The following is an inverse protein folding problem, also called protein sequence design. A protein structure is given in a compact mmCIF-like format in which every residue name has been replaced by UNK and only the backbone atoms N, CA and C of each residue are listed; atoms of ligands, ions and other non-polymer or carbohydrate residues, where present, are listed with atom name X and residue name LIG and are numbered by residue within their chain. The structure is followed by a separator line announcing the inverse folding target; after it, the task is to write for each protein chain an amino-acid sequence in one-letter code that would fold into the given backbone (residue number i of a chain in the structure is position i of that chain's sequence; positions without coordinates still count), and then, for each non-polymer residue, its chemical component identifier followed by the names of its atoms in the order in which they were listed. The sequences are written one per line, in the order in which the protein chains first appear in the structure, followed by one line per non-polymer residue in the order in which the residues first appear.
data_IF_648024939459
#
_entry.id   IF_648024939459
#
_cell.length_a   1.000
_cell.length_b   1.000
_cell.length_c   1.000
_cell.angle_alpha   90.00
_cell.angle_beta   90.00
_cell.angle_gamma   90.00
#
_symmetry.space_group_name_H-M   'P 1'
#
loop_
_entity.id
_entity.type
_entity.pdbx_description
1 polymer ?
#
# COMPACT_ATOMS: atom_id res chain seq x y z
N UNK A 1 -3.30 33.24 -7.55
CA UNK A 1 -3.31 32.55 -6.33
C UNK A 1 -1.57 32.31 -5.90
N UNK A 2 -1.55 32.16 -4.78
CA UNK A 2 0.23 31.76 -3.81
C UNK A 2 0.39 30.64 -4.31
N UNK A 3 1.86 30.55 -4.76
CA UNK A 3 2.11 28.68 -4.83
C UNK A 3 1.97 27.86 -3.60
N UNK A 4 1.91 26.75 -3.72
CA UNK A 4 1.74 25.76 -2.71
C UNK A 4 2.66 25.26 -1.59
N UNK A 5 3.49 25.70 -0.95
CA UNK A 5 4.09 25.30 0.28
C UNK A 5 4.37 24.29 0.46
N UNK A 6 5.16 23.12 -0.39
CA UNK A 6 5.07 22.04 0.33
C UNK A 6 6.67 21.56 0.74
N UNK A 7 6.32 20.75 2.11
CA UNK A 7 7.79 20.32 3.07
C UNK A 7 7.64 18.90 2.82
N UNK A 8 8.89 18.20 2.34
CA UNK A 8 9.11 16.87 2.15
C UNK A 8 10.13 16.12 3.55
N UNK A 9 10.04 15.60 4.24
CA UNK A 9 10.62 15.59 5.85
C UNK A 9 11.21 14.30 5.49
N UNK A 10 12.76 15.13 6.20
CA UNK A 10 13.88 13.84 5.20
C UNK A 10 14.71 13.67 6.97
N UNK A 11 14.87 12.06 6.70
CA UNK A 11 15.47 11.32 8.09
C UNK A 11 16.19 10.36 7.68
N UNK A 12 17.16 9.73 8.37
CA UNK A 12 18.12 8.73 8.68
C UNK A 12 17.71 7.66 7.72
N UNK A 13 17.92 6.97 6.26
CA UNK A 13 17.40 6.00 5.88
C UNK A 13 15.90 6.21 5.27
N UNK A 14 15.41 7.65 4.82
CA UNK A 14 14.15 7.41 4.65
C UNK A 14 14.56 7.13 2.99
N UNK A 15 13.90 6.84 2.30
CA UNK A 15 13.51 6.61 0.69
C UNK A 15 13.99 8.03 -0.09
N UNK A 16 15.15 8.15 -0.97
CA UNK A 16 15.87 9.13 -1.45
C UNK A 16 14.86 9.44 -2.52
N UNK A 17 14.22 8.20 -3.19
CA UNK A 17 13.41 8.41 -4.35
C UNK A 17 11.88 8.68 -3.81
N UNK A 18 11.58 8.88 -2.89
CA UNK A 18 10.10 9.53 -2.22
C UNK A 18 10.59 10.52 -1.72
N UNK A 19 11.47 11.15 -1.25
CA UNK A 19 12.31 12.85 -1.14
C UNK A 19 11.90 13.94 -2.32
N UNK A 20 12.52 13.05 -3.58
CA UNK A 20 12.70 14.01 -4.79
C UNK A 20 11.66 13.81 -5.88
N UNK A 21 10.73 12.18 -6.11
CA UNK A 21 9.90 11.67 -6.61
C UNK A 21 8.27 13.45 -6.70
N UNK A 22 8.33 13.63 -5.82
CA UNK A 22 6.94 14.19 -5.63
C UNK A 22 7.53 15.40 -5.93
N UNK A 23 8.97 16.38 -5.44
CA UNK A 23 9.24 17.40 -5.84
C UNK A 23 9.51 17.47 -7.66
N UNK A 24 9.56 16.38 -8.29
CA UNK A 24 9.97 15.91 -9.48
C UNK A 24 8.93 16.38 -10.20
N UNK A 25 7.53 15.32 -9.95
CA UNK A 25 6.62 15.99 -10.36
C UNK A 25 5.80 16.86 -10.50
N UNK A 26 6.07 17.41 -9.09
CA UNK A 26 5.60 19.05 -9.29
C UNK A 26 5.79 20.10 -10.10
N UNK A 27 7.05 19.87 -10.42
CA UNK A 27 8.17 21.09 -11.17
C UNK A 27 7.20 20.10 -12.50
N UNK A 28 7.13 19.09 -13.00
CA UNK A 28 6.59 18.53 -14.08
C UNK A 28 5.38 19.15 -14.44
N UNK A 29 4.22 19.36 -13.55
CA UNK A 29 3.18 20.19 -12.99
C UNK A 29 3.19 21.82 -13.24
N UNK A 30 4.46 22.12 -12.57
CA UNK A 30 4.43 24.01 -13.12
C UNK A 30 4.47 23.72 -14.54
N UNK A 31 5.39 23.04 -15.46
CA UNK A 31 6.05 23.52 -16.62
C UNK A 31 4.58 23.37 -17.65
N UNK A 32 3.90 21.93 -17.30
CA UNK A 32 2.44 21.55 -18.05
C UNK A 32 1.81 22.41 -17.92
N UNK A 33 1.05 23.29 -16.21
CA UNK A 33 0.22 24.08 -16.43
C UNK A 33 0.77 25.64 -17.19
N UNK A 34 1.78 26.14 -17.55
CA UNK A 34 2.53 27.59 -17.84
C UNK A 34 2.52 28.42 -17.10
N UNK A 35 3.70 29.23 -17.38
CA UNK A 35 3.92 30.37 -16.47
C UNK A 35 2.69 31.57 -16.34
N UNK A 36 1.52 31.41 -15.89
CA UNK A 36 0.42 31.88 -15.15
C UNK A 36 -0.15 31.26 -14.17
N UNK A 37 0.44 30.13 -14.15
CA UNK A 37 0.15 29.23 -13.07
C UNK A 37 1.30 29.32 -11.63
N UNK A 38 0.57 29.48 -10.37
CA UNK A 38 1.54 30.05 -9.29
C UNK A 38 2.47 28.79 -8.49
N UNK A 39 2.32 27.16 -9.45
CA UNK A 39 3.48 26.36 -9.23
C UNK A 39 3.12 26.12 -7.64
N UNK A 40 4.70 25.49 -7.44
CA UNK A 40 4.85 24.95 -6.25
C UNK A 40 5.52 25.20 -5.54
N UNK A 41 6.32 25.17 -4.35
CA UNK A 41 7.22 25.87 -3.37
C UNK A 41 7.60 24.84 -2.24
N UNK A 42 8.69 23.75 -3.08
CA UNK A 42 8.79 22.51 -2.49
C UNK A 42 10.42 22.69 -1.92
N UNK A 43 10.40 22.18 -0.18
CA UNK A 43 11.69 22.25 0.60
C UNK A 43 11.94 20.80 0.76
N UNK A 44 13.29 20.55 0.87
CA UNK A 44 13.54 19.44 2.02
C UNK A 44 13.66 19.83 3.43
N UNK A 45 12.85 19.44 4.08
CA UNK A 45 13.16 19.84 5.62
C UNK A 45 13.45 18.72 6.72
N UNK A 46 14.27 19.20 7.40
CA UNK A 46 14.72 18.25 8.85
C UNK A 46 14.88 18.95 10.17
N UNK A 47 14.76 18.22 11.25
CA UNK A 47 15.16 18.64 12.15
C UNK A 47 16.34 18.37 12.72
N UNK A 48 17.07 17.84 12.02
CA UNK A 48 18.97 17.58 11.45
C UNK A 48 19.05 18.65 11.01
N UNK A 49 20.40 18.72 11.07
CA UNK A 49 21.20 19.80 10.60
C UNK A 49 22.21 18.60 9.34
N UNK A 50 22.15 17.35 9.23
CA UNK A 50 22.49 16.23 7.96
C UNK A 50 21.76 15.00 8.02
N UNK A 51 21.42 14.48 7.29
CA UNK A 51 20.33 13.48 6.79
C UNK A 51 21.21 12.98 5.61
N UNK A 52 21.27 11.17 5.79
CA UNK A 52 21.58 10.56 5.06
C UNK A 52 20.32 9.13 4.70
N UNK A 53 19.88 9.38 3.42
CA UNK A 53 18.91 8.49 2.95
C UNK A 53 19.00 7.69 2.72
N UNK A 54 18.43 6.56 2.18
CA UNK A 54 18.92 5.33 1.73
C UNK A 54 19.52 5.21 0.51
N UNK A 55 20.66 4.02 0.52
CA UNK A 55 21.45 3.98 -0.56
C UNK A 55 22.66 4.87 -0.28
N UNK A 56 22.72 5.54 0.66
CA UNK A 56 23.44 5.99 1.92
C UNK A 56 23.90 8.13 0.95
N UNK A 57 22.75 8.35 0.28
CA UNK A 57 22.39 9.53 -0.30
C UNK A 57 22.50 10.85 0.65
N UNK A 58 24.01 11.68 0.67
CA UNK A 58 23.58 12.99 1.39
C UNK A 58 22.51 13.88 1.33
N UNK A 59 21.53 14.13 1.94
CA UNK A 59 21.00 15.24 1.61
C UNK A 59 20.79 16.67 2.18
N UNK A 60 21.27 17.95 1.45
CA UNK A 60 20.62 18.93 1.64
C UNK A 60 19.50 18.76 2.35
N UNK A 61 19.35 19.95 3.64
CA UNK A 61 18.24 19.67 4.00
C UNK A 61 18.34 20.99 4.56
N UNK A 62 16.95 21.63 4.72
CA UNK A 62 16.43 23.28 5.64
C UNK A 62 16.13 22.78 7.32
N UNK A 63 16.30 23.54 7.96
CA UNK A 63 15.16 23.65 9.27
C UNK A 63 13.78 23.96 9.09
N UNK A 64 12.81 23.10 9.56
CA UNK A 64 11.34 22.70 9.71
C UNK A 64 11.06 24.51 9.07
N UNK A 65 10.60 24.93 8.51
CA UNK A 65 9.36 26.00 7.96
C UNK A 65 7.65 25.33 7.55
N UNK A 66 7.07 26.90 7.47
CA UNK A 66 5.65 26.99 7.21
C UNK A 66 5.63 25.78 6.16
N UNK A 67 4.65 25.40 6.03
CA UNK A 67 3.96 24.03 5.36
C UNK A 67 2.65 24.10 4.86
N UNK A 68 1.76 24.22 3.66
CA UNK A 68 0.77 23.91 3.56
C UNK A 68 -0.01 22.37 3.24
N UNK A 69 1.12 21.42 2.74
CA UNK A 69 1.09 19.81 2.94
C UNK A 69 2.60 19.85 3.59
N UNK A 70 2.61 18.76 4.41
CA UNK A 70 3.95 17.84 4.37
C UNK A 70 3.95 16.47 4.45
N UNK A 71 5.00 16.48 3.48
CA UNK A 71 5.54 14.57 3.09
C UNK A 71 6.26 14.15 3.55
N UNK A 72 5.66 13.13 4.50
CA UNK A 72 6.44 11.81 5.16
C UNK A 72 7.10 10.73 4.63
N UNK A 73 8.40 10.73 4.03
CA UNK A 73 8.64 9.55 3.20
C UNK A 73 8.73 8.27 3.72
N UNK A 74 8.86 7.20 2.96
CA UNK A 74 8.51 5.43 3.96
C UNK A 74 10.39 5.79 3.95
N UNK A 75 10.86 4.12 4.99
CA UNK A 75 12.18 4.24 5.28
C UNK A 75 12.41 2.67 4.98
N UNK A 76 13.99 2.68 4.73
CA UNK A 76 14.71 1.52 4.23
C UNK A 76 14.35 0.22 5.41
N UNK A 77 13.40 -0.96 5.01
CA UNK A 77 13.09 -1.83 5.77
C UNK A 77 14.06 -2.65 5.46
N UNK A 78 15.26 -3.33 6.15
CA UNK A 78 16.19 -4.18 6.08
C UNK A 78 15.87 -5.40 6.92
N UNK A 79 16.07 -6.81 6.26
CA UNK A 79 16.09 -8.02 7.02
C UNK A 79 16.73 -8.02 8.57
N UNK A 80 15.51 -8.32 9.65
CA UNK A 80 15.87 -7.97 10.76
C UNK A 80 16.05 -6.63 11.58
N UNK A 81 15.31 -5.98 11.04
CA UNK A 81 14.97 -4.50 11.07
C UNK A 81 14.25 -4.54 12.53
N UNK A 82 14.61 -3.93 13.89
CA UNK A 82 13.95 -3.83 14.87
C UNK A 82 13.15 -2.22 14.81
N UNK A 83 12.09 -2.70 14.64
CA UNK A 83 10.77 -1.32 14.01
C UNK A 83 11.24 -0.58 15.25
N UNK A 84 11.02 -1.03 16.71
CA UNK A 84 10.62 -0.40 17.87
C UNK A 84 11.88 1.07 17.82
N UNK A 85 13.01 0.21 17.86
CA UNK A 85 14.39 0.72 17.77
C UNK A 85 14.50 1.98 16.54
N UNK A 86 13.76 1.52 15.97
CA UNK A 86 14.23 2.56 14.67
C UNK A 86 12.90 3.54 14.54
N UNK A 87 12.23 3.64 14.95
CA UNK A 87 11.26 4.53 15.80
C UNK A 87 11.35 5.15 16.61
N UNK A 88 12.07 4.61 17.76
CA UNK A 88 12.74 5.68 18.96
C UNK A 88 13.47 6.61 18.58
N UNK A 89 14.31 5.96 17.27
CA UNK A 89 15.73 7.23 17.28
C UNK A 89 14.76 7.90 16.07
N UNK A 90 13.80 7.75 15.61
CA UNK A 90 13.06 9.12 14.80
C UNK A 90 12.52 9.68 15.76
N UNK A 91 12.19 9.81 17.04
CA UNK A 91 11.78 10.67 17.91
C UNK A 91 11.52 12.47 17.43
N UNK A 92 12.96 13.19 17.59
CA UNK A 92 12.73 14.59 16.61
C UNK A 92 11.85 14.57 15.50
N UNK A 93 11.71 13.49 14.56
CA UNK A 93 11.11 13.50 13.21
C UNK A 93 9.58 13.33 13.78
N UNK A 94 9.07 12.48 14.89
CA UNK A 94 7.99 12.37 15.27
C UNK A 94 7.57 13.52 16.12
N UNK A 95 8.09 14.48 16.47
CA UNK A 95 8.11 15.57 17.08
C UNK A 95 7.90 16.81 16.26
N UNK A 96 8.45 16.49 14.87
CA UNK A 96 7.99 17.90 14.38
C UNK A 96 7.18 17.35 13.47
N UNK A 97 6.47 15.99 13.06
CA UNK A 97 4.71 16.26 12.60
C UNK A 97 3.93 16.03 13.76
N UNK A 98 3.89 16.12 14.72
CA UNK A 98 3.37 17.33 15.25
C UNK A 98 2.90 18.10 15.39
N UNK A 99 4.15 18.81 15.68
CA UNK A 99 4.05 20.23 15.50
C UNK A 99 3.41 20.91 13.81
N UNK A 100 3.81 20.55 12.95
CA UNK A 100 3.28 20.73 11.50
C UNK A 100 1.84 20.47 11.62
N UNK A 101 1.03 19.24 12.17
CA UNK A 101 -0.26 19.00 12.62
C UNK A 101 -0.66 19.75 13.64
N UNK A 102 -0.08 20.11 14.51
CA UNK A 102 -0.62 21.03 15.52
C UNK A 102 -0.87 22.54 14.71
N UNK A 103 -0.38 22.99 13.70
CA UNK A 103 -0.04 24.11 13.30
C UNK A 103 -1.47 24.61 11.96
N UNK A 104 -2.36 23.05 11.72
CA UNK A 104 -3.10 23.04 10.59
C UNK A 104 -2.35 22.39 9.34
N UNK A 105 -1.18 22.29 9.11
CA UNK A 105 -0.27 21.82 7.51
C UNK A 105 -0.82 19.74 7.69
N UNK A 106 -1.10 19.85 6.37
CA UNK A 106 -1.88 18.71 5.65
C UNK A 106 -0.46 17.45 5.91
N UNK A 107 -1.32 16.90 6.72
CA UNK A 107 -0.11 15.62 6.91
C UNK A 107 -0.12 14.12 5.89
N UNK A 108 0.45 14.05 5.15
CA UNK A 108 0.95 12.80 4.56
C UNK A 108 2.16 11.99 4.16
N UNK A 109 1.58 10.69 4.53
CA UNK A 109 2.91 9.58 4.44
C UNK A 109 2.79 8.85 3.22
N UNK A 110 4.09 8.29 2.88
CA UNK A 110 4.15 7.22 1.38
C UNK A 110 4.32 6.37 2.50
N UNK A 111 4.21 5.34 1.91
CA UNK A 111 4.38 3.94 2.38
C UNK A 111 4.55 3.57 4.02
N UNK A 112 5.56 3.00 4.43
CA UNK A 112 6.06 2.84 5.94
C UNK A 112 6.02 3.93 6.51
N UNK A 113 5.96 5.09 5.80
CA UNK A 113 6.36 6.45 7.05
C UNK A 113 4.59 6.57 7.62
N UNK A 114 3.85 6.02 7.48
CA UNK A 114 2.49 5.90 8.37
C UNK A 114 2.63 5.27 9.34
N UNK A 115 3.75 4.72 9.87
CA UNK A 115 4.41 4.27 10.99
C UNK A 115 4.64 5.77 12.14
N UNK A 116 5.41 6.82 11.41
CA UNK A 116 5.38 7.80 12.15
C UNK A 116 4.75 8.32 12.54
N UNK A 117 3.47 8.31 11.59
CA UNK A 117 2.11 9.41 12.11
C UNK A 117 1.44 8.37 12.89
N UNK A 118 1.94 7.41 13.16
CA UNK A 118 0.94 6.29 13.94
C UNK A 118 1.67 6.55 15.35
N UNK A 119 3.21 6.83 15.31
CA UNK A 119 3.82 7.28 16.56
C UNK A 119 3.68 8.85 17.13
N UNK A 120 3.17 9.85 16.32
CA UNK A 120 3.05 11.49 16.37
C UNK A 120 1.20 10.93 17.13
N UNK A 121 0.58 10.18 17.09
CA UNK A 121 -1.19 10.14 17.30
C UNK A 121 -1.51 10.76 15.98
N UNK A 122 -1.46 10.66 15.26
CA UNK A 122 -2.43 11.23 13.82
C UNK A 122 -2.91 10.05 13.48
N UNK A 123 -3.19 8.73 13.69
CA UNK A 123 -3.73 7.52 13.17
C UNK A 123 -4.84 7.62 13.85
N UNK A 124 -5.19 7.68 15.16
CA UNK A 124 -6.07 6.64 16.10
C UNK A 124 -7.18 7.41 15.31
N UNK A 125 -8.20 6.49 15.32
CA UNK A 125 -9.64 6.48 14.97
C UNK A 125 -10.07 6.79 13.61
N UNK A 126 -8.70 7.08 12.73
CA UNK A 126 -9.04 7.29 11.74
C UNK A 126 -8.87 6.55 10.43
N UNK A 127 -9.47 6.57 9.36
CA UNK A 127 -8.81 5.42 8.63
C UNK A 127 -7.66 5.80 7.64
N UNK A 128 -6.91 4.82 7.71
CA UNK A 128 -5.41 4.40 6.82
C UNK A 128 -5.02 3.61 5.88
N UNK A 129 -4.13 3.84 5.36
CA UNK A 129 -3.00 2.56 4.25
C UNK A 129 -1.84 2.56 4.75
N UNK A 130 -1.11 1.97 4.56
CA UNK A 130 0.41 1.42 4.30
C UNK A 130 0.49 0.70 2.95
N UNK A 131 1.79 0.63 2.77
CA UNK A 131 2.40 -1.01 1.99
C UNK A 131 1.54 -2.42 2.17
N UNK A 132 0.59 -2.59 1.42
CA UNK A 132 0.49 -3.84 1.77
C UNK A 132 1.13 -4.83 2.41
N UNK A 133 2.69 -5.06 2.67
CA UNK A 133 3.03 -5.76 3.25
C UNK A 133 3.31 -5.72 4.43
N UNK A 134 2.85 -4.54 5.13
CA UNK A 134 3.20 -4.01 7.01
C UNK A 134 1.50 -3.36 6.75
N UNK A 135 0.59 -3.78 6.25
CA UNK A 135 -0.68 -3.52 6.83
C UNK A 135 -1.13 -4.17 8.11
N UNK A 136 -0.89 -5.42 8.32
CA UNK A 136 -1.18 -6.07 9.89
C UNK A 136 -0.57 -5.40 10.97
N UNK A 137 0.70 -4.97 10.85
CA UNK A 137 2.10 -4.77 11.62
C UNK A 137 1.44 -3.48 12.11
N UNK A 138 1.18 -2.57 10.68
CA UNK A 138 0.71 -0.87 11.37
C UNK A 138 -0.86 -1.41 12.24
N UNK A 139 -1.88 -2.26 11.52
CA UNK A 139 -2.80 -2.65 12.76
C UNK A 139 -2.85 -3.06 14.11
N UNK A 140 -1.71 -3.66 14.17
CA UNK A 140 -1.66 -4.11 15.73
C UNK A 140 -1.07 -3.22 16.58
N UNK A 141 -0.28 -1.83 16.06
CA UNK A 141 0.56 -0.87 16.88
C UNK A 141 -0.41 0.14 17.21
N UNK A 142 -1.48 -0.01 15.85
CA UNK A 142 -2.30 1.31 16.12
C UNK A 142 -3.94 0.67 16.27
N UNK A 143 -3.98 -0.12 17.31
CA UNK A 143 -5.47 -0.66 17.29
C UNK A 143 -6.88 0.07 16.83
N UNK A 144 -6.85 1.70 17.27
CA UNK A 144 -7.69 2.55 16.79
C UNK A 144 -7.67 2.87 15.55
N UNK A 145 -6.32 2.55 14.48
CA UNK A 145 -6.80 3.06 14.01
C UNK A 145 -7.43 1.87 12.62
N UNK A 146 -8.61 2.33 11.65
CA UNK A 146 -9.06 1.27 10.63
C UNK A 146 -8.26 1.38 9.34
N UNK A 147 -7.38 0.53 9.67
CA UNK A 147 -6.29 0.03 8.51
C UNK A 147 -7.11 -0.72 7.36
N UNK A 148 -7.08 -0.07 6.12
CA UNK A 148 -7.59 -0.15 4.64
C UNK A 148 -6.35 -0.88 3.90
N UNK A 149 -6.07 -1.89 3.92
CA UNK A 149 -4.18 -2.29 3.36
C UNK A 149 -5.04 -2.57 1.63
N UNK A 150 -6.08 -2.60 0.84
CA UNK A 150 -6.58 -2.46 -0.44
C UNK A 150 -6.45 -1.13 -1.19
N UNK A 151 -6.26 -0.01 -0.14
CA UNK A 151 -6.59 1.41 -0.85
C UNK A 151 -4.98 2.32 -1.14
N UNK A 152 -4.82 2.96 -2.23
CA UNK A 152 -3.81 3.40 -2.41
C UNK A 152 -3.98 4.53 -1.78
N UNK A 153 -4.28 5.13 -1.89
CA UNK A 153 -4.29 6.76 -0.79
C UNK A 153 -6.04 6.76 -0.02
N UNK A 154 -5.70 6.92 1.46
CA UNK A 154 -6.64 7.07 2.04
C UNK A 154 -6.25 8.46 3.09
N UNK A 155 -7.20 9.75 2.38
CA UNK A 155 -7.53 10.98 3.20
C UNK A 155 -8.64 10.89 4.55
N UNK A 156 -8.05 11.16 5.52
CA UNK A 156 -9.43 11.50 6.72
C UNK A 156 -8.98 12.10 7.50
N UNK A 157 -9.32 13.55 7.85
CA UNK A 157 -9.53 14.69 8.72
C UNK A 157 -7.91 15.20 8.78
N UNK A 158 -7.48 15.62 7.15
CA UNK A 158 -6.08 16.62 7.38
C UNK A 158 -5.14 15.11 7.03
N UNK A 159 -5.16 14.14 7.66
CA UNK A 159 -4.31 13.35 6.93
C UNK A 159 -4.37 12.45 6.21
N UNK A 160 -3.06 12.42 5.11
CA UNK A 160 -3.37 11.19 3.93
C UNK A 160 -2.17 10.22 4.24
N UNK A 161 -2.65 9.39 3.62
CA UNK A 161 -1.36 7.89 4.50
C UNK A 161 -1.43 7.36 2.60
N UNK A 162 -0.67 6.60 2.31
CA UNK A 162 -0.29 6.05 0.73
C UNK A 162 0.12 4.54 0.99
N UNK A 163 -0.30 3.60 -0.14
CA UNK A 163 -0.10 2.47 0.05
C UNK A 163 1.71 2.59 -0.92
N UNK A 164 2.41 1.15 -0.93
CA UNK A 164 3.41 1.27 -1.32
C UNK A 164 4.50 2.00 -2.34
N UNK A 165 5.63 2.25 -2.15
CA UNK A 165 6.19 3.01 -2.83
C UNK A 165 6.13 3.88 -4.10
N UNK A 166 5.52 3.49 -5.36
CA UNK A 166 4.74 4.11 -5.99
C UNK A 166 3.72 5.09 -6.26
N UNK A 167 2.78 4.26 -4.92
CA UNK A 167 1.66 5.70 -4.84
C UNK A 167 1.76 6.71 -4.16
N UNK A 168 3.11 6.84 -4.09
CA UNK A 168 3.73 8.52 -3.88
C UNK A 168 3.07 9.25 -5.35
N UNK A 169 3.27 8.87 -6.44
CA UNK A 169 2.39 9.53 -7.90
C UNK A 169 1.40 9.58 -7.47
N UNK A 170 0.22 8.43 -7.54
CA UNK A 170 -0.99 9.08 -7.18
C UNK A 170 -1.39 9.69 -6.32
N UNK A 171 -1.11 10.04 -5.26
CA UNK A 171 -0.53 11.54 -4.38
C UNK A 171 -0.46 12.45 -4.94
N UNK A 172 0.47 12.64 -5.57
CA UNK A 172 0.91 13.60 -6.23
C UNK A 172 0.22 13.81 -7.57
N UNK A 173 -0.39 13.67 -8.43
CA UNK A 173 -1.31 13.83 -9.27
C UNK A 173 -2.59 14.02 -8.27
N UNK A 174 -2.97 13.22 -7.25
CA UNK A 174 -4.33 13.91 -6.41
C UNK A 174 -4.18 15.42 -6.22
N UNK A 175 -3.01 15.72 -5.50
CA UNK A 175 -2.80 17.37 -4.98
C UNK A 175 -2.63 18.02 -6.58
N UNK A 176 -1.47 17.40 -7.67
CA UNK A 176 -1.97 18.28 -8.80
C UNK A 176 -3.37 18.73 -8.78
N UNK A 177 -4.19 17.88 -8.82
CA UNK A 177 -5.70 17.24 -9.76
C UNK A 177 -6.06 18.62 -8.49
N UNK A 178 -6.14 18.71 -6.67
CA UNK A 178 -6.91 19.69 -6.53
C UNK A 178 -6.40 21.16 -6.28
N UNK A 179 -4.73 21.35 -7.08
CA UNK A 179 -4.45 22.75 -6.54
C UNK A 179 -4.23 23.21 -8.21
N UNK A 180 -4.04 22.67 -9.18
CA UNK A 180 -3.83 22.87 -10.79
C UNK A 180 -4.46 22.67 -11.75
N UNK A 181 -5.83 21.73 -10.86
CA UNK A 181 -7.17 21.22 -11.97
C UNK A 181 -6.50 20.14 -12.68
N UNK A 182 -7.72 19.03 -13.22
CA UNK A 182 -7.93 17.90 -13.88
C UNK A 182 -7.16 18.00 -15.00
N UNK A 183 -6.74 19.01 -16.05
CA UNK A 183 -6.58 18.99 -16.88
C UNK A 183 -4.62 18.87 -16.78
N UNK A 184 -4.27 19.90 -16.12
CA UNK A 184 -2.74 19.55 -15.58
C UNK A 184 -2.44 18.02 -15.11
N UNK A 185 -3.33 17.81 -13.99
CA UNK A 185 -3.09 16.51 -13.66
C UNK A 185 -3.20 15.42 -14.72
N UNK A 186 -3.81 15.14 -15.55
CA UNK A 186 -4.08 14.53 -16.99
C UNK A 186 -2.66 14.56 -17.44
N UNK A 187 -2.51 15.56 -17.66
CA UNK A 187 -1.14 15.90 -18.89
C UNK A 187 0.09 15.70 -18.54
N UNK A 188 0.44 16.20 -17.12
CA UNK A 188 1.32 15.48 -15.91
C UNK A 188 1.74 14.06 -15.56
N UNK A 189 0.66 13.51 -15.88
CA UNK A 189 0.54 11.96 -15.87
C UNK A 189 1.20 11.47 -16.79
N UNK A 190 1.10 11.84 -18.48
CA UNK A 190 1.35 11.48 -20.04
C UNK A 190 2.81 11.79 -19.85
N UNK A 191 3.17 12.96 -19.18
CA UNK A 191 4.40 13.71 -19.22
C UNK A 191 5.52 12.60 -18.75
N UNK A 192 4.99 12.53 -17.95
CA UNK A 192 5.83 11.29 -16.41
C UNK A 192 5.70 9.70 -16.62
N UNK A 193 4.59 9.38 -17.73
CA UNK A 193 4.21 8.18 -18.38
C UNK A 193 3.54 7.66 -16.91
N UNK A 194 3.21 7.75 -15.54
CA UNK A 194 2.34 7.34 -15.10
C UNK A 194 1.01 7.22 -14.66
N UNK A 195 0.72 6.14 -14.04
CA UNK A 195 -0.73 5.51 -14.54
C UNK A 195 -1.27 6.25 -13.82
N UNK A 196 -2.41 7.32 -14.18
CA UNK A 196 -3.51 7.73 -13.40
C UNK A 196 -5.14 7.38 -13.02
N UNK A 197 -5.03 5.93 -13.34
CA UNK A 197 -6.32 5.40 -13.40
C UNK A 197 -6.31 4.65 -12.13
N UNK A 198 -4.56 4.14 -11.45
CA UNK A 198 -4.75 3.25 -10.38
C UNK A 198 -5.73 3.55 -9.19
N UNK A 199 -6.58 2.38 -8.58
CA UNK A 199 -7.43 2.97 -7.25
C UNK A 199 -7.05 1.99 -6.32
N UNK A 200 -6.34 0.75 -6.19
CA UNK A 200 -6.11 -0.28 -5.46
C UNK A 200 -4.87 -0.70 -5.63
N UNK A 201 -3.89 -1.16 -4.57
CA UNK A 201 -3.21 -2.17 -4.30
C UNK A 201 -3.17 -3.37 -4.44
N UNK A 202 -4.49 -3.78 -4.12
CA UNK A 202 -4.91 -5.12 -4.31
C UNK A 202 -4.55 -6.36 -5.28
N UNK A 203 -4.08 -5.61 -6.46
CA UNK A 203 -3.43 -6.68 -7.56
C UNK A 203 -2.20 -6.54 -7.22
N UNK A 204 -1.68 -5.77 -6.81
CA UNK A 204 0.00 -6.35 -6.12
C UNK A 204 0.20 -6.91 -5.25
N UNK A 205 -0.85 -7.21 -4.36
CA UNK A 205 -0.59 -8.37 -2.81
C UNK A 205 0.31 -9.93 -3.39
N UNK A 206 1.17 -10.13 -2.94
CA UNK A 206 1.72 -11.44 -3.41
C UNK A 206 1.67 -11.88 -1.70
N UNK A 207 0.91 -13.11 -1.54
CA UNK A 207 0.21 -13.64 0.23
C UNK A 207 1.81 -14.10 0.25
N UNK A 208 2.62 -14.88 -0.66
CA UNK A 208 3.92 -15.34 -0.39
C UNK A 208 5.17 -14.60 0.21
N UNK A 209 4.91 -13.13 0.13
CA UNK A 209 5.53 -12.38 0.80
C UNK A 209 5.27 -11.94 2.16
N UNK A 210 4.19 -12.45 2.94
CA UNK A 210 3.47 -12.03 3.87
C UNK A 210 4.10 -13.13 4.83
N UNK A 211 4.28 -12.78 5.87
CA UNK A 211 4.23 -13.40 6.98
C UNK A 211 3.37 -14.48 7.02
N UNK A 212 3.53 -15.91 7.36
CA UNK A 212 2.89 -16.97 7.12
C UNK A 212 2.25 -17.16 8.55
N UNK A 213 1.12 -16.67 8.71
CA UNK A 213 0.57 -16.73 10.02
C UNK A 213 -0.08 -18.22 10.49
N UNK A 214 0.27 -18.29 11.81
CA UNK A 214 -0.55 -19.55 12.46
C UNK A 214 0.94 -20.37 12.37
N UNK A 215 0.27 -21.58 13.87
CA UNK A 215 0.84 -22.74 14.20
C UNK A 215 1.03 -23.66 13.27
N UNK A 216 1.51 -25.11 13.95
CA UNK A 216 1.79 -25.96 12.59
C UNK A 216 0.26 -26.56 12.18
N UNK A 217 -0.65 -26.33 13.50
CA UNK A 217 -2.20 -26.79 12.81
C UNK A 217 -2.61 -26.24 11.35
N UNK A 218 -2.61 -25.04 11.71
CA UNK A 218 -3.07 -23.87 9.99
C UNK A 218 -2.12 -23.98 9.07
N UNK A 219 -0.88 -24.64 9.32
CA UNK A 219 -0.22 -24.83 8.20
C UNK A 219 -0.35 -25.72 7.99
N UNK A 220 -0.37 -26.68 8.06
CA UNK A 220 -0.97 -28.43 7.76
C UNK A 220 -2.46 -28.08 7.14
N UNK A 221 -3.22 -27.58 8.11
CA UNK A 221 -4.52 -26.84 7.03
C UNK A 221 -4.32 -26.24 5.62
N UNK A 222 -3.69 -25.13 5.92
CA UNK A 222 -3.05 -24.46 4.41
C UNK A 222 -2.69 -25.50 3.19
N UNK A 223 -1.90 -26.25 3.58
CA UNK A 223 -1.43 -27.06 2.71
C UNK A 223 -2.20 -28.09 2.09
N UNK A 224 -2.65 -28.73 3.02
CA UNK A 224 -4.21 -29.41 2.55
C UNK A 224 -4.76 -28.41 1.64
N UNK A 225 -5.42 -27.69 1.56
CA UNK A 225 -6.06 -27.01 1.00
C UNK A 225 -5.45 -26.33 -0.42
N UNK A 226 -3.93 -25.76 -0.16
CA UNK A 226 -3.20 -25.64 -1.56
C UNK A 226 -3.01 -26.58 -2.28
N UNK A 227 -2.94 -27.81 -1.73
CA UNK A 227 -2.90 -29.34 -2.64
C UNK A 227 -4.16 -29.65 -3.42
N UNK A 228 -5.20 -29.16 -2.59
CA UNK A 228 -6.31 -29.91 -3.23
C UNK A 228 -7.29 -28.73 -3.88
N UNK A 229 -6.78 -27.73 -4.51
CA UNK A 229 -6.98 -26.16 -4.65
C UNK A 229 -8.27 -26.37 -5.35
N UNK A 230 -8.32 -26.98 -6.75
CA UNK A 230 -9.25 -27.07 -7.25
C UNK A 230 -10.36 -27.75 -7.01
N UNK A 231 -10.82 -29.06 -6.24
CA UNK A 231 -11.59 -29.57 -5.44
C UNK A 231 -12.73 -28.44 -4.80
N UNK A 232 -13.94 -29.18 -4.94
CA UNK A 232 -15.06 -28.32 -3.76
C UNK A 232 -14.58 -28.39 -2.36
N UNK A 233 -14.64 -27.13 -2.12
CA UNK A 233 -14.23 -27.15 -0.16
C UNK A 233 -15.64 -27.38 0.05
N UNK A 234 -15.16 -29.01 1.17
CA UNK A 234 -16.36 -29.49 2.30
C UNK A 234 -15.57 -29.48 3.25
N UNK A 235 -15.67 -28.43 4.35
CA UNK A 235 -15.72 -28.53 5.45
C UNK A 235 -15.51 -29.55 6.53
N UNK A 236 -16.70 -30.90 6.27
CA UNK A 236 -16.71 -32.08 6.97
C UNK A 236 -15.43 -32.72 6.51
N UNK A 237 -15.21 -33.12 5.30
CA UNK A 237 -14.14 -33.52 5.13
C UNK A 237 -13.26 -33.14 4.99
N UNK A 238 -12.45 -31.69 5.44
CA UNK A 238 -11.48 -31.09 5.64
C UNK A 238 -11.19 -31.51 7.48
N UNK A 239 -12.51 -31.36 8.23
CA UNK A 239 -12.38 -31.83 9.81
C UNK A 239 -12.09 -33.15 9.87
N UNK A 240 -12.41 -33.82 9.22
CA UNK A 240 -12.39 -35.23 9.44
C UNK A 240 -10.76 -35.99 8.95
N UNK A 241 -10.32 -34.84 8.58
CA UNK A 241 -8.89 -35.47 7.98
C UNK A 241 -7.89 -34.66 8.90
N UNK A 242 -8.37 -33.88 9.95
CA UNK A 242 -7.38 -33.16 10.65
C UNK A 242 -7.72 -33.88 12.10
N UNK A 243 -8.95 -34.41 12.75
CA UNK A 243 -9.43 -35.58 13.57
C UNK A 243 -9.85 -34.44 14.87
N UNK A 244 -10.74 -33.43 13.89
CA UNK A 244 -11.32 -32.50 14.74
C UNK A 244 -12.88 -32.24 14.61
N UNK A 245 -13.49 -31.42 15.47
CA UNK A 245 -14.82 -30.90 14.71
C UNK A 245 -15.04 -29.69 13.87
N UNK A 246 -15.82 -29.43 12.98
CA UNK A 246 -15.89 -28.35 11.82
C UNK A 246 -15.74 -27.27 13.12
N UNK A 247 -16.87 -27.07 13.89
CA UNK A 247 -16.64 -25.95 15.27
C UNK A 247 -14.75 -25.63 15.77
N UNK A 248 -14.37 -26.81 15.69
CA UNK A 248 -13.17 -26.69 16.61
C UNK A 248 -11.88 -26.20 15.39
N UNK A 249 -12.45 -27.11 14.62
CA UNK A 249 -10.94 -26.33 13.18
C UNK A 249 -11.58 -24.61 12.82
N UNK A 250 -12.85 -24.40 12.49
CA UNK A 250 -13.10 -22.83 12.10
C UNK A 250 -12.52 -21.77 13.23
N UNK A 251 -12.80 -22.35 14.35
CA UNK A 251 -12.27 -21.88 15.37
C UNK A 251 -11.07 -21.68 15.84
N UNK A 252 -9.72 -22.74 15.78
CA UNK A 252 -8.53 -22.74 15.77
C UNK A 252 -7.60 -22.09 14.44
N UNK A 253 -8.08 -22.29 13.42
CA UNK A 253 -7.76 -22.09 12.45
C UNK A 253 -7.86 -20.45 11.78
N UNK A 254 -8.96 -19.68 12.72
CA UNK A 254 -9.13 -18.36 12.46
C UNK A 254 -8.89 -17.53 13.86
N UNK A 255 -8.34 -18.16 15.01
CA UNK A 255 -7.82 -17.62 16.11
C UNK A 255 -5.99 -17.45 15.91
N UNK A 256 -5.55 -18.41 15.08
CA UNK A 256 -4.00 -18.73 14.80
C UNK A 256 -4.28 -17.65 13.18
N UNK A 257 -4.83 -17.66 12.44
CA UNK A 257 -4.68 -17.00 11.17
C UNK A 257 -5.34 -15.58 10.79
N UNK A 258 -6.43 -15.14 11.92
CA UNK A 258 -7.05 -14.30 11.46
C UNK A 258 -8.39 -14.67 10.19
N UNK A 259 -8.44 -15.45 9.84
CA UNK A 259 -9.36 -16.07 8.78
C UNK A 259 -10.04 -17.42 9.10
N UNK A 260 -11.32 -17.22 8.14
CA UNK A 260 -11.63 -18.83 7.71
C UNK A 260 -10.76 -19.95 6.79
N UNK A 261 -11.12 -21.10 6.63
CA UNK A 261 -10.44 -21.75 5.71
C UNK A 261 -11.16 -21.49 4.79
N UNK A 262 -11.94 -21.30 4.35
CA UNK A 262 -12.72 -20.79 3.36
C UNK A 262 -12.28 -19.61 2.47
N UNK A 263 -11.48 -18.76 3.57
CA UNK A 263 -11.57 -17.21 3.25
C UNK A 263 -10.19 -17.53 2.37
N UNK A 264 -9.10 -18.13 2.89
CA UNK A 264 -7.93 -18.75 2.57
C UNK A 264 -7.68 -19.60 1.09
N UNK A 265 -9.04 -20.20 1.14
CA UNK A 265 -8.98 -21.25 0.08
C UNK A 265 -9.17 -20.19 -1.94
N UNK A 266 -10.18 -19.24 -0.65
CA UNK A 266 -10.70 -18.17 -1.78
C UNK A 266 -9.34 -17.08 -2.32
N UNK A 267 -8.56 -16.84 -1.58
CA UNK A 267 -7.16 -16.20 -1.60
C UNK A 267 -6.71 -16.66 -2.12
N UNK A 268 -6.33 -17.81 -2.43
CA UNK A 268 -5.28 -18.95 -2.67
C UNK A 268 -5.59 -19.39 -4.34
N UNK A 269 -6.78 -19.23 -4.61
CA UNK A 269 -7.43 -19.89 -5.88
C UNK A 269 -7.61 -18.29 -6.83
N UNK A 270 -7.75 -17.39 -6.08
CA UNK A 270 -7.19 -16.47 -6.98
C UNK A 270 -5.77 -15.59 -6.92
N UNK A 271 -5.30 -16.33 -6.43
CA UNK A 271 -3.98 -16.22 -6.35
C UNK A 271 -3.03 -17.07 -7.10
N UNK A 272 -3.44 -18.30 -7.34
CA UNK A 272 -3.29 -19.22 -8.90
C UNK A 272 -3.96 -18.46 -10.09
N UNK A 273 -5.23 -18.37 -10.18
CA UNK A 273 -5.25 -17.43 -11.30
C UNK A 273 -4.80 -16.52 -11.39
N UNK A 274 -4.51 -15.63 -11.10
CA UNK A 274 -3.19 -14.49 -10.92
C UNK A 274 -1.85 -14.99 -11.89
N UNK A 275 -1.63 -16.00 -11.71
CA UNK A 275 -0.30 -16.29 -11.54
C UNK A 275 -0.28 -17.09 -13.22
N UNK A 276 -2.00 -17.83 -13.63
CA UNK A 276 -2.24 -18.35 -14.58
C UNK A 276 -2.67 -17.64 -15.61
N UNK A 277 -3.23 -16.18 -15.31
CA UNK A 277 -3.25 -15.09 -16.36
C UNK A 277 -2.18 -14.05 -16.63
N UNK A 278 -1.46 -14.01 -16.07
CA UNK A 278 0.33 -13.39 -16.04
C UNK A 278 0.61 -14.17 -17.31
N UNK A 279 0.94 -15.95 -17.14
CA UNK A 279 1.91 -16.62 -17.67
C UNK A 279 1.26 -17.73 -18.63
N UNK A 280 0.21 -17.67 -18.85
CA UNK A 280 -0.60 -18.54 -20.19
C UNK A 280 -1.62 -17.61 -20.69
N UNK A 281 -1.60 -18.40 -21.80
CA UNK A 281 -2.59 -17.93 -23.36
C UNK A 281 -3.94 -18.37 -22.79
N UNK A 282 -4.81 -19.46 -21.79
CA UNK A 282 -5.64 -20.05 -21.20
C UNK A 282 -6.19 -18.98 -21.39
N UNK A 283 -8.27 -19.64 -21.51
CA UNK A 283 -9.42 -18.59 -21.39
C UNK A 283 -9.17 -18.54 -20.16
N UNK A 284 -9.91 -17.29 -19.74
CA UNK A 284 -10.27 -16.75 -18.11
C UNK A 284 -12.06 -18.48 -17.96
N UNK A 285 -12.21 -18.16 -18.98
CA UNK A 285 -12.98 -19.78 -18.19
C UNK A 285 -12.09 -21.13 -18.17
N UNK A 286 -11.39 -21.39 -19.00
CA UNK A 286 -10.46 -22.43 -18.60
C UNK A 286 -9.65 -22.18 -17.30
N UNK A 287 -9.22 -20.98 -17.17
CA UNK A 287 -8.23 -20.40 -15.80
C UNK A 287 -9.27 -20.49 -14.63
N UNK A 288 -11.03 -20.46 -14.57
CA UNK A 288 -12.09 -20.36 -13.59
C UNK A 288 -11.85 -21.83 -13.00
N UNK A 289 -11.91 -22.86 -14.61
CA UNK A 289 -12.51 -23.70 -13.80
C UNK A 289 -10.83 -24.85 -13.35
N UNK A 290 -9.50 -24.58 -13.61
CA UNK A 290 -8.21 -25.07 -13.62
C UNK A 290 -8.26 -24.54 -11.99
N UNK A 291 -9.09 -23.36 -11.20
CA UNK A 291 -8.80 -23.22 -10.13
C UNK A 291 -10.06 -23.24 -9.03
N UNK A 292 -10.86 -24.27 -9.73
CA UNK A 292 -12.20 -24.75 -8.67
C UNK A 292 -13.53 -24.21 -8.72
N UNK A 293 -13.62 -23.46 -9.57
CA UNK A 293 -15.17 -22.59 -10.24
C UNK A 293 -15.64 -22.78 -11.73
N UNK A 294 -16.88 -23.72 -11.32
CA UNK A 294 -17.95 -24.05 -12.47
C UNK A 294 -18.57 -23.33 -12.88
N UNK A 295 -18.64 -21.82 -11.87
CA UNK A 295 -19.42 -20.80 -13.01
C UNK A 295 -18.27 -19.44 -13.23
N UNK A 296 -17.92 -19.30 -14.60
CA UNK A 296 -17.31 -18.08 -14.40
C UNK A 296 -17.14 -16.57 -14.23
N UNK A 297 -19.00 -16.32 -13.82
CA UNK A 297 -19.60 -15.63 -13.25
C UNK A 297 -19.14 -14.97 -11.88
N UNK A 298 -18.92 -16.42 -11.29
CA UNK A 298 -18.83 -16.13 -9.83
C UNK A 298 -17.27 -16.12 -9.30
N UNK A 299 -16.23 -16.76 -10.25
CA UNK A 299 -15.09 -16.45 -10.23
C UNK A 299 -14.72 -15.09 -10.63
N UNK A 300 -15.49 -14.38 -11.91
CA UNK A 300 -14.87 -13.22 -12.39
C UNK A 300 -15.71 -12.21 -11.19
N UNK A 301 -16.40 -12.30 -10.53
CA UNK A 301 -16.62 -11.27 -9.20
C UNK A 301 -15.82 -11.58 -8.38
N UNK A 302 -15.38 -12.74 -7.66
CA UNK A 302 -14.58 -13.02 -6.76
C UNK A 302 -13.18 -12.64 -6.87
N UNK A 303 -12.51 -12.86 -7.99
CA UNK A 303 -11.39 -12.33 -8.71
C UNK A 303 -11.07 -10.51 -8.23
N UNK A 304 -12.60 -9.92 -8.88
CA UNK A 304 -12.75 -8.73 -9.10
C UNK A 304 -12.78 -8.01 -7.71
N UNK A 305 -13.24 -8.88 -6.85
CA UNK A 305 -13.27 -8.62 -5.08
C UNK A 305 -12.10 -8.59 -4.12
N UNK A 306 -10.88 -9.39 -5.16
CA UNK A 306 -9.31 -9.86 -4.67
C UNK A 306 -9.01 -8.63 -5.02
N UNK A 307 -9.04 -7.91 -6.32
CA UNK A 307 -7.95 -7.46 -7.20
C UNK A 307 -7.78 -6.39 -7.50
N UNK A 308 -9.38 -6.17 -7.57
CA UNK A 308 -9.85 -4.41 -7.48
C UNK A 308 -10.27 -4.31 -9.55
N UNK A 309 -9.74 -5.17 -10.27
CA UNK A 309 -10.44 -5.35 -11.46
C UNK A 309 -10.72 -6.99 -11.84
N UNK A 310 -11.40 -7.17 -13.05
CA UNK A 310 -11.79 -7.86 -13.69
C UNK A 310 -10.55 -9.12 -14.38
N UNK A 311 -10.56 -10.12 -14.50
CA UNK A 311 -9.80 -11.42 -15.09
C UNK A 311 -9.04 -10.93 -16.24
N UNK A 312 -10.07 -10.44 -16.91
CA UNK A 312 -9.83 -9.75 -18.58
C UNK A 312 -8.87 -8.24 -18.05
N UNK A 313 -9.33 -7.47 -17.98
CA UNK A 313 -8.53 -6.36 -17.40
C UNK A 313 -6.87 -6.61 -16.59
N UNK A 314 -7.36 -7.46 -15.74
CA UNK A 314 -6.08 -7.93 -15.09
C UNK A 314 -5.25 -8.40 -15.87
N UNK A 315 -5.21 -9.06 -17.02
CA UNK A 315 -4.13 -9.84 -17.56
C UNK A 315 -3.73 -8.63 -18.55
N UNK A 316 -4.77 -7.85 -19.17
CA UNK A 316 -4.47 -7.10 -19.94
C UNK A 316 -3.13 -5.64 -19.27
N UNK A 317 -3.08 -5.76 -18.06
CA UNK A 317 -2.36 -4.71 -17.40
C UNK A 317 -1.00 -5.37 -16.50
N UNK A 318 -1.07 -6.92 -16.37
CA UNK A 318 -0.10 -7.62 -15.85
C UNK A 318 0.53 -8.32 -16.76
N UNK A 319 0.12 -8.95 -18.00
CA UNK A 319 0.28 -9.63 -18.89
C UNK A 319 1.70 -9.11 -19.33
N UNK A 320 2.92 -9.43 -19.27
CA UNK A 320 3.86 -8.72 -20.38
C UNK A 320 3.51 -9.52 -21.70
N UNK A 321 3.67 -8.40 -22.37
CA UNK A 321 3.63 -8.99 -23.60
C UNK A 321 4.36 -9.79 -24.65
N UNK A 322 4.77 -10.93 -25.00
CA UNK A 322 5.73 -12.07 -26.07
C UNK A 322 5.51 -11.14 -26.92
N UNK A 323 6.94 -9.93 -26.76
CA UNK A 323 7.48 -9.50 -28.10
C UNK A 323 8.74 -10.00 -28.31
#
# INVERSE_FOLDING_TARGET
MSALRVGVLAYPGCFASEVFGIPDLLTMATHVAGPEHAGYEVAVVSPRLRVTASGGAALAVSPPREADVLVVPGFELLPGLDMDAKLARLAPETAAIRSYAAAGTAVVSLCVGAFLLAEAGLLDRRRATTSWLFADELARRCPEADVRPECLVVTDRGVTTTAAFSAMYDFALELIRRHSGAGVARATARVALVDDARSSQAPYVDARLLPQPGNEFSRKVMRRLDQNLAERYDLAALSDAFHVSTRTLLRRFADETGRSPLEYLQSSRVRRARHLLETTDRTVASISTAVGYRDSGTFAALFAKHTGRRPRDYRASFRRGAG
#
